data_IF_760431056920
#
_entry.id   IF_760431056920
#
_cell.length_a   1.000
_cell.length_b   1.000
_cell.length_c   1.000
_cell.angle_alpha   90.00
_cell.angle_beta   90.00
_cell.angle_gamma   90.00
#
_symmetry.space_group_name_H-M   'P 1'
#
loop_
_entity.id
_entity.type
_entity.pdbx_description
1 polymer ?
#
# COMPACT_ATOMS: atom_id res chain seq x y z
N UNK A 1 33.86 9.93 -5.26
CA UNK A 1 32.61 9.50 -5.24
C UNK A 1 32.01 9.05 -4.29
N UNK A 2 31.41 9.35 -3.03
CA UNK A 2 30.96 9.04 -2.18
C UNK A 2 29.46 8.44 -2.41
N UNK A 3 29.42 6.88 -2.45
CA UNK A 3 28.02 6.33 -3.42
C UNK A 3 26.75 7.14 -2.14
N UNK A 4 26.15 7.51 -2.62
CA UNK A 4 24.94 7.91 -1.42
C UNK A 4 23.71 6.75 -1.21
N UNK A 5 24.34 5.32 -1.45
CA UNK A 5 24.04 4.05 -0.63
C UNK A 5 22.30 4.12 0.25
N UNK A 6 23.32 5.00 1.71
CA UNK A 6 22.28 5.60 2.14
C UNK A 6 20.61 6.11 1.96
N UNK A 7 20.71 7.10 1.25
CA UNK A 7 19.97 7.64 0.86
C UNK A 7 18.70 6.21 -0.30
N UNK A 8 18.92 5.66 -0.75
CA UNK A 8 18.41 4.79 -1.59
C UNK A 8 17.45 3.95 -0.58
N UNK A 9 18.53 3.36 -0.08
CA UNK A 9 17.74 2.73 1.50
C UNK A 9 16.45 2.92 2.48
N UNK A 10 16.92 4.38 2.81
CA UNK A 10 15.88 4.98 3.21
C UNK A 10 14.31 5.27 2.92
N UNK A 11 14.76 5.36 0.99
CA UNK A 11 13.77 5.94 -0.01
C UNK A 11 13.08 4.16 -0.14
N UNK A 12 13.35 3.02 0.11
CA UNK A 12 13.22 2.10 0.07
C UNK A 12 12.69 1.60 1.37
N UNK A 13 12.72 2.18 2.35
CA UNK A 13 12.78 1.99 3.64
C UNK A 13 11.09 2.47 4.05
N UNK A 14 10.62 3.73 3.30
CA UNK A 14 9.85 4.87 3.53
C UNK A 14 8.75 4.09 2.88
N UNK A 15 9.19 3.75 1.78
CA UNK A 15 8.02 2.98 0.70
C UNK A 15 7.55 1.67 1.62
N UNK A 16 7.99 0.69 1.92
CA UNK A 16 7.77 -0.34 2.86
C UNK A 16 6.97 -0.05 3.78
N UNK A 17 7.26 1.40 4.66
CA UNK A 17 6.62 1.62 6.19
C UNK A 17 5.45 2.07 5.62
N UNK A 18 4.95 3.10 4.72
CA UNK A 18 4.09 3.39 3.83
C UNK A 18 3.03 2.49 3.45
N UNK A 19 3.18 1.00 2.86
CA UNK A 19 2.59 -0.01 2.44
C UNK A 19 2.03 -0.97 3.82
N UNK A 20 3.13 -0.63 4.93
CA UNK A 20 2.82 -1.32 5.56
C UNK A 20 2.11 -0.64 6.85
N UNK A 21 1.74 0.42 6.96
CA UNK A 21 0.60 1.25 7.58
C UNK A 21 -0.26 1.40 7.16
N UNK A 22 -0.53 1.17 5.36
CA UNK A 22 -1.64 1.40 4.85
C UNK A 22 -2.32 0.05 4.83
N UNK A 23 -1.32 -1.24 4.96
CA UNK A 23 -2.09 -2.64 5.16
C UNK A 23 -2.53 -3.29 6.74
N UNK A 24 -1.62 -2.41 7.79
CA UNK A 24 -1.84 -2.08 9.11
C UNK A 24 -3.57 -1.91 9.40
N UNK A 25 -3.65 -0.22 8.73
CA UNK A 25 -4.71 -0.18 8.83
C UNK A 25 -5.98 -0.43 7.79
N UNK A 26 -5.82 -1.19 6.97
CA UNK A 26 -6.96 -1.67 5.88
C UNK A 26 -7.01 -3.08 6.84
N UNK A 27 -6.59 -3.77 7.43
CA UNK A 27 -6.57 -4.79 8.23
C UNK A 27 -7.32 -4.37 10.12
N UNK A 28 -6.88 -3.57 10.38
CA UNK A 28 -7.56 -3.06 11.18
C UNK A 28 -8.99 -2.54 11.28
N UNK A 29 -8.95 -1.76 10.38
CA UNK A 29 -10.94 -1.60 9.70
C UNK A 29 -11.42 -2.80 9.38
N UNK A 30 -10.91 -3.59 8.68
CA UNK A 30 -11.37 -5.05 8.46
C UNK A 30 -11.83 -5.94 9.52
N UNK A 31 -11.02 -6.44 10.56
CA UNK A 31 -11.45 -6.47 11.85
C UNK A 31 -12.92 -6.08 11.99
N UNK A 32 -12.50 -4.20 12.46
CA UNK A 32 -13.61 -3.75 13.65
C UNK A 32 -14.74 -4.14 12.42
N UNK A 33 -14.99 -3.91 11.62
CA UNK A 33 -15.92 -4.06 10.69
C UNK A 33 -16.44 -5.67 10.38
N UNK A 34 -16.27 -6.48 10.49
CA UNK A 34 -16.25 -7.68 10.09
C UNK A 34 -16.96 -8.32 11.60
N UNK A 35 -16.22 -7.29 12.97
CA UNK A 35 -16.64 -7.46 13.95
C UNK A 35 -18.21 -6.94 14.10
N UNK A 36 -18.23 -5.79 13.75
CA UNK A 36 -19.00 -5.13 14.07
C UNK A 36 -20.70 -5.47 12.94
N UNK A 37 -20.40 -6.13 12.17
CA UNK A 37 -21.48 -6.94 11.44
C UNK A 37 -21.63 -8.19 11.62
N UNK A 38 -21.04 -8.80 12.31
CA UNK A 38 -21.23 -10.16 12.31
C UNK A 38 -20.80 -11.13 11.26
N UNK A 39 -20.43 -10.68 9.92
CA UNK A 39 -19.92 -11.25 8.84
C UNK A 39 -18.80 -12.40 9.29
N UNK A 40 -18.84 -12.96 8.24
CA UNK A 40 -17.27 -13.48 8.36
C UNK A 40 -16.39 -12.77 7.94
N UNK A 41 -15.08 -12.86 8.04
CA UNK A 41 -14.21 -11.91 7.98
C UNK A 41 -13.79 -12.10 6.35
N UNK A 42 -14.43 -11.49 5.77
CA UNK A 42 -14.22 -11.37 4.59
C UNK A 42 -14.12 -9.32 4.33
N UNK A 43 -14.52 -8.43 4.96
CA UNK A 43 -13.45 -7.59 5.08
C UNK A 43 -12.09 -7.35 5.05
N UNK A 44 -11.56 -7.95 6.44
CA UNK A 44 -10.52 -8.30 6.56
C UNK A 44 -9.72 -8.65 5.20
N UNK A 45 -9.95 -10.06 4.81
CA UNK A 45 -9.16 -9.87 3.19
C UNK A 45 -9.40 -9.13 2.06
N UNK A 46 -10.65 -8.91 1.93
CA UNK A 46 -10.90 -7.85 0.85
C UNK A 46 -10.02 -6.62 0.99
N UNK A 47 -10.30 -5.57 2.31
CA UNK A 47 -9.68 -4.70 2.20
C UNK A 47 -7.96 -4.81 1.93
N UNK A 48 -7.59 -5.67 2.50
CA UNK A 48 -5.83 -5.67 2.17
C UNK A 48 -5.76 -5.99 0.78
N UNK A 49 -6.49 -6.44 0.18
CA UNK A 49 -6.36 -7.15 -1.56
C UNK A 49 -6.76 -5.88 -2.30
N UNK A 50 -8.06 -5.09 -2.02
CA UNK A 50 -8.12 -3.91 -2.41
C UNK A 50 -7.49 -2.62 -2.19
N UNK A 51 -6.73 -2.59 -1.20
CA UNK A 51 -5.54 -1.53 -0.83
C UNK A 51 -4.39 -1.97 -1.41
N UNK A 52 -3.68 -3.18 -1.58
CA UNK A 52 -2.77 -3.73 -2.55
C UNK A 52 -3.57 -2.83 -4.05
N UNK A 53 -3.74 -3.84 -4.40
CA UNK A 53 -4.22 -3.47 -5.74
C UNK A 53 -4.54 -2.15 -6.40
N UNK A 54 -5.17 -1.29 -5.58
CA UNK A 54 -4.93 0.10 -5.77
C UNK A 54 -3.51 0.52 -5.40
N UNK A 55 -3.04 0.36 -4.44
CA UNK A 55 -1.60 0.79 -4.93
C UNK A 55 -0.83 0.28 -5.94
N UNK A 56 -0.83 -0.72 -6.70
CA UNK A 56 -0.06 -1.09 -7.59
C UNK A 56 -0.68 -0.66 -8.93
N UNK A 57 -2.40 -0.29 -8.90
CA UNK A 57 -3.08 0.18 -10.24
C UNK A 57 -2.37 1.54 -10.03
N UNK A 58 -2.19 2.65 -8.73
CA UNK A 58 -1.95 3.89 -8.92
C UNK A 58 -0.16 3.97 -9.27
N UNK A 59 -0.02 2.66 -8.54
CA UNK A 59 1.68 2.83 -9.11
C UNK A 59 1.93 2.60 -11.05
N UNK A 60 1.31 2.10 -11.31
CA UNK A 60 1.12 1.64 -12.98
C UNK A 60 0.47 2.72 -13.76
N UNK A 61 -0.42 3.61 -12.75
CA UNK A 61 -0.91 4.56 -13.26
C UNK A 61 -0.17 6.02 -13.54
N UNK A 62 0.81 6.21 -12.29
CA UNK A 62 2.22 6.84 -12.07
C UNK A 62 3.08 6.93 -13.66
N UNK A 63 3.11 5.70 -13.39
CA UNK A 63 4.86 5.21 -14.02
C UNK A 63 4.16 5.38 -15.71
N UNK A 64 2.99 4.85 -15.71
CA UNK A 64 1.95 5.49 -17.29
C UNK A 64 2.17 6.94 -17.88
N UNK A 65 1.35 7.56 -17.10
CA UNK A 65 1.89 8.95 -16.82
C UNK A 65 2.89 9.68 -17.45
N UNK A 66 3.61 9.61 -16.86
CA UNK A 66 4.81 10.16 -16.85
C UNK A 66 5.59 9.84 -18.38
N UNK A 67 4.75 9.13 -18.97
CA UNK A 67 5.29 9.04 -20.54
C UNK A 67 4.76 9.52 -21.64
N UNK A 68 4.22 10.67 -21.09
CA UNK A 68 3.03 11.67 -21.95
C UNK A 68 3.13 12.77 -22.33
N UNK A 69 4.42 13.53 -21.20
CA UNK A 69 4.89 15.23 -20.96
C UNK A 69 5.89 14.81 -21.62
N UNK A 70 6.52 14.29 -22.23
CA UNK A 70 7.65 14.19 -23.47
C UNK A 70 7.47 14.63 -24.89
#
# INVERSE_FOLDING_TARGET
>A
MKTNTSETWLKYLGLTAQLLVLIALAVYAGLWLDRKLHVSPLFLIVLPLVVLGGTFYNLYKETVKKKSDE
#
